data_IF_351818928797
#
_entry.id   IF_351818928797
#
_cell.length_a   1.000
_cell.length_b   1.000
_cell.length_c   1.000
_cell.angle_alpha   90.00
_cell.angle_beta   90.00
_cell.angle_gamma   90.00
#
_symmetry.space_group_name_H-M   'P 1'
#
loop_
_entity.id
_entity.type
_entity.pdbx_description
1 polymer ?
#
# COMPACT_ATOMS: atom_id res chain seq x y z
N UNK A 1 2.04 28.82 29.56
CA UNK A 1 1.64 28.07 28.32
C UNK A 1 2.43 28.39 27.39
N UNK A 2 2.27 29.95 26.76
CA UNK A 2 2.85 30.51 25.88
C UNK A 2 4.99 30.51 25.71
N UNK A 3 5.26 30.23 26.74
CA UNK A 3 6.40 30.27 26.81
C UNK A 3 7.06 28.86 26.16
N UNK A 4 6.19 27.88 26.66
CA UNK A 4 7.25 26.73 26.14
C UNK A 4 7.00 26.10 24.83
N UNK A 5 5.63 26.65 24.21
CA UNK A 5 5.41 26.40 22.81
C UNK A 5 6.22 27.78 22.10
N UNK A 6 6.98 28.86 22.53
CA UNK A 6 7.25 29.28 21.60
C UNK A 6 9.01 28.68 21.69
N UNK A 7 9.36 28.09 22.84
CA UNK A 7 10.94 27.68 22.92
C UNK A 7 10.84 26.79 21.93
N UNK A 8 10.14 25.65 21.63
CA UNK A 8 9.80 24.37 21.18
C UNK A 8 9.72 24.83 19.38
N UNK A 9 8.62 26.22 19.25
CA UNK A 9 9.05 27.06 17.77
C UNK A 9 10.26 27.60 17.01
N UNK A 10 10.75 27.83 18.07
CA UNK A 10 12.25 28.40 17.99
C UNK A 10 13.01 27.69 17.81
N UNK A 11 13.32 25.92 18.85
CA UNK A 11 14.42 25.10 18.43
C UNK A 11 13.80 24.82 17.08
N UNK A 12 12.79 24.18 16.55
CA UNK A 12 12.19 23.61 14.86
C UNK A 12 12.36 24.70 14.21
N UNK A 13 12.54 25.80 14.07
CA UNK A 13 12.86 26.89 13.11
C UNK A 13 14.40 26.82 12.87
N UNK A 14 15.19 27.18 14.27
CA UNK A 14 16.83 26.96 13.72
C UNK A 14 17.25 25.68 13.24
N UNK A 15 16.60 24.68 13.84
CA UNK A 15 16.69 23.36 13.06
C UNK A 15 17.14 23.39 11.79
N UNK A 16 15.50 23.47 11.51
CA UNK A 16 14.98 24.08 9.87
C UNK A 16 16.29 24.81 9.32
N UNK A 17 16.20 25.64 10.00
CA UNK A 17 17.39 27.03 9.19
C UNK A 17 18.72 26.20 8.88
N UNK A 18 19.01 25.56 10.21
CA UNK A 18 20.48 25.09 10.01
C UNK A 18 20.54 23.69 9.02
N UNK A 19 19.61 23.10 9.16
CA UNK A 19 19.52 21.76 7.67
C UNK A 19 19.30 22.50 6.82
N UNK A 20 18.77 23.37 6.13
CA UNK A 20 18.62 24.14 4.89
C UNK A 20 20.42 24.61 4.53
N UNK A 21 20.70 25.53 5.60
CA UNK A 21 21.98 25.91 5.57
C UNK A 21 22.85 25.10 5.15
N UNK A 22 23.06 23.54 5.86
CA UNK A 22 23.72 23.19 5.86
C UNK A 22 23.91 22.33 4.18
N UNK A 23 22.33 21.94 3.79
CA UNK A 23 22.20 21.17 2.36
C UNK A 23 22.51 22.28 1.07
N UNK A 24 22.41 23.84 1.61
CA UNK A 24 22.53 24.10 0.15
C UNK A 24 24.31 24.73 0.46
N UNK A 25 24.75 25.18 1.48
CA UNK A 25 26.07 25.02 1.63
C UNK A 25 26.82 23.59 1.22
N UNK A 26 26.47 22.73 1.73
CA UNK A 26 27.21 21.62 1.30
C UNK A 26 27.11 21.19 -0.34
N UNK A 27 25.49 21.61 -0.98
CA UNK A 27 25.35 21.05 -1.82
C UNK A 27 25.05 20.26 -2.18
N UNK A 28 24.11 19.44 -1.59
CA UNK A 28 23.97 17.94 -1.32
C UNK A 28 22.77 17.66 -2.29
N UNK A 29 21.96 18.33 -2.62
CA UNK A 29 21.78 18.47 -4.17
C UNK A 29 21.62 19.28 -5.22
N UNK A 30 23.28 19.25 -5.41
CA UNK A 30 23.45 20.21 -6.61
C UNK A 30 23.19 19.81 -8.05
N UNK A 31 22.93 20.41 -8.80
CA UNK A 31 23.00 19.84 -10.11
C UNK A 31 23.52 18.98 -10.97
N UNK A 32 23.57 17.86 -10.39
CA UNK A 32 24.05 16.51 -10.83
C UNK A 32 24.11 16.48 -12.61
N UNK A 33 24.61 17.00 -13.28
CA UNK A 33 24.76 17.42 -14.74
C UNK A 33 25.02 15.75 -15.17
N UNK A 34 24.78 14.73 -14.67
CA UNK A 34 24.24 13.08 -15.00
C UNK A 34 23.87 12.18 -13.74
N UNK A 35 23.16 11.46 -14.30
CA UNK A 35 22.97 10.08 -13.17
C UNK A 35 24.05 9.90 -12.53
N UNK A 36 23.75 9.58 -10.82
CA UNK A 36 24.66 9.21 -10.06
C UNK A 36 25.19 7.47 -10.47
N UNK A 37 26.30 7.12 -10.47
CA UNK A 37 26.82 5.55 -10.93
C UNK A 37 26.00 4.10 -9.96
N UNK A 38 24.94 4.43 -9.02
CA UNK A 38 24.48 3.22 -8.91
C UNK A 38 23.19 3.26 -9.48
N UNK A 39 22.68 4.79 -9.98
CA UNK A 39 21.84 4.83 -10.93
C UNK A 39 22.07 4.45 -12.50
N UNK A 40 23.10 4.95 -12.66
CA UNK A 40 23.64 4.05 -13.79
C UNK A 40 23.76 2.80 -14.32
N UNK A 41 24.26 1.88 -12.95
CA UNK A 41 24.05 0.72 -12.74
C UNK A 41 23.10 0.24 -13.46
N UNK A 42 21.69 1.00 -12.50
CA UNK A 42 20.33 0.24 -12.62
C UNK A 42 19.47 0.25 -13.82
N UNK A 43 19.90 1.67 -15.10
CA UNK A 43 19.39 2.02 -15.87
C UNK A 43 20.43 1.13 -17.28
N UNK A 44 21.66 1.04 -16.64
CA UNK A 44 22.10 -0.30 -17.76
C UNK A 44 21.74 -1.77 -17.32
N UNK A 45 21.57 -2.32 -16.23
CA UNK A 45 21.63 -3.13 -15.88
C UNK A 45 19.97 -3.76 -16.00
N UNK A 46 18.89 -3.19 -15.74
CA UNK A 46 17.78 -3.55 -15.58
C UNK A 46 17.16 -4.56 -16.60
N UNK A 47 17.38 -4.68 -18.05
CA UNK A 47 16.96 -5.40 -18.91
C UNK A 47 18.04 -6.34 -19.71
N UNK A 48 19.25 -5.49 -19.66
CA UNK A 48 20.62 -6.39 -20.53
C UNK A 48 21.80 -6.40 -19.43
N UNK A 49 22.60 -7.66 -19.79
CA UNK A 49 23.90 -7.48 -18.98
C UNK A 49 23.95 -8.41 -17.90
N UNK A 50 24.69 -9.10 -17.74
CA UNK A 50 25.06 -10.19 -16.42
C UNK A 50 24.52 -10.40 -15.65
N UNK A 51 23.89 -9.20 -14.86
CA UNK A 51 23.68 -8.52 -13.20
C UNK A 51 22.32 -8.19 -13.63
N UNK A 52 21.35 -8.96 -14.79
CA UNK A 52 20.24 -7.97 -15.15
C UNK A 52 18.98 -8.79 -14.31
N UNK A 53 17.98 -7.95 -13.63
CA UNK A 53 16.78 -8.61 -13.15
C UNK A 53 15.90 -8.81 -14.65
N UNK A 54 16.20 -8.82 -16.31
CA UNK A 54 15.79 -8.88 -17.14
C UNK A 54 13.88 -8.56 -17.10
N UNK A 55 14.04 -6.42 -16.70
CA UNK A 55 12.86 -5.83 -16.55
C UNK A 55 13.21 -4.35 -17.30
N UNK A 56 12.09 -4.43 -18.39
CA UNK A 56 12.12 -3.07 -18.62
C UNK A 56 11.76 -1.74 -18.04
N UNK A 57 10.69 -2.37 -17.04
CA UNK A 57 10.35 -1.31 -16.05
C UNK A 57 11.92 -1.30 -14.99
N UNK A 58 12.23 -0.15 -14.81
CA UNK A 58 14.11 -0.20 -13.93
C UNK A 58 13.24 -0.22 -12.53
N UNK A 59 12.48 0.68 -11.98
CA UNK A 59 12.10 0.92 -10.83
C UNK A 59 11.37 -0.04 -10.28
N UNK A 60 10.49 -1.29 -11.08
CA UNK A 60 9.86 -2.11 -10.55
C UNK A 60 11.38 -3.35 -10.32
N UNK A 61 12.25 -3.27 -11.34
CA UNK A 61 13.76 -3.84 -11.17
C UNK A 61 13.85 -3.74 -10.11
N UNK A 62 14.49 -2.43 -9.15
CA UNK A 62 15.02 -1.98 -8.34
C UNK A 62 14.56 -2.34 -6.97
N UNK A 63 12.77 -2.67 -6.96
CA UNK A 63 11.81 -2.20 -5.75
C UNK A 63 11.95 -4.44 -5.33
N UNK A 64 11.88 -5.29 -6.34
CA UNK A 64 11.56 -6.68 -6.49
C UNK A 64 13.02 -7.28 -6.67
N UNK A 65 13.83 -6.99 -7.60
CA UNK A 65 14.96 -7.76 -7.93
C UNK A 65 15.99 -7.33 -7.05
N UNK A 66 16.71 -6.43 -7.83
CA UNK A 66 17.90 -5.78 -6.83
C UNK A 66 17.58 -5.25 -5.03
N UNK A 67 16.37 -5.11 -5.10
CA UNK A 67 16.47 -4.81 -3.73
C UNK A 67 14.81 -5.11 -2.98
N UNK A 68 14.75 -6.43 -3.71
CA UNK A 68 13.90 -6.95 -2.92
C UNK A 68 12.93 -7.12 -1.98
N UNK A 69 14.14 -7.47 -1.38
CA UNK A 69 14.43 -7.51 0.65
C UNK A 69 13.61 -6.24 1.23
N UNK A 70 14.20 -5.14 0.78
CA UNK A 70 14.10 -3.47 1.46
C UNK A 70 12.37 -3.59 1.10
N UNK A 71 11.54 -3.86 -0.06
CA UNK A 71 10.21 -3.45 -0.58
C UNK A 71 9.26 -4.77 0.51
N UNK A 72 9.88 -6.14 0.95
CA UNK A 72 9.32 -6.84 1.32
C UNK A 72 9.21 -6.47 2.78
N UNK A 73 10.18 -5.91 3.81
CA UNK A 73 10.09 -5.33 4.80
C UNK A 73 9.34 -4.04 4.69
N UNK A 74 9.38 -3.25 3.84
CA UNK A 74 8.06 -1.97 3.44
C UNK A 74 6.87 -2.77 3.88
N UNK A 75 6.02 -3.57 3.41
CA UNK A 75 4.82 -4.77 3.18
C UNK A 75 4.83 -5.32 4.41
N UNK A 76 6.17 -5.91 5.25
CA UNK A 76 5.99 -6.13 6.30
C UNK A 76 5.59 -4.94 7.62
N UNK A 77 6.23 -3.96 7.48
CA UNK A 77 5.89 -2.83 8.38
C UNK A 77 4.57 -2.49 7.94
N UNK A 78 4.14 -1.84 7.09
CA UNK A 78 2.37 -1.63 6.87
C UNK A 78 1.62 -3.19 7.48
N UNK A 79 2.51 -4.12 7.79
CA UNK A 79 1.07 -5.15 7.92
C UNK A 79 1.14 -5.03 9.68
N UNK A 80 2.57 -4.65 10.28
CA UNK A 80 2.52 -4.90 11.33
C UNK A 80 2.02 -3.24 11.78
N UNK A 81 1.70 -2.62 11.10
CA UNK A 81 0.76 -1.14 11.45
C UNK A 81 -0.47 -1.37 10.95
N UNK A 82 -0.83 -2.11 9.92
CA UNK A 82 -2.52 -2.55 10.05
C UNK A 82 -2.48 -3.79 11.07
N UNK A 83 -1.98 -4.49 12.16
CA UNK A 83 -2.22 -5.67 13.10
C UNK A 83 -2.18 -4.77 14.11
N UNK A 84 -1.06 -3.87 14.60
CA UNK A 84 -0.87 -2.78 15.87
C UNK A 84 -2.61 -1.80 15.88
N UNK A 85 -2.91 -0.89 14.78
CA UNK A 85 -4.04 -0.83 14.72
C UNK A 85 -5.42 -1.78 14.57
N UNK A 86 -5.50 -2.65 14.66
CA UNK A 86 -6.09 -3.81 15.01
C UNK A 86 -6.50 -3.57 16.18
N UNK A 87 -5.20 -4.27 16.60
CA UNK A 87 -4.67 -4.63 18.34
C UNK A 87 -5.42 -3.51 18.77
N UNK A 88 -4.98 -2.49 18.84
CA UNK A 88 -5.33 -0.88 19.68
C UNK A 88 -6.75 -0.79 19.79
N UNK A 89 -7.57 -0.91 18.74
CA UNK A 89 -9.50 -0.84 18.14
C UNK A 89 -10.15 -2.28 18.39
N UNK A 90 -9.24 -3.20 19.14
CA UNK A 90 -10.03 -4.73 19.32
C UNK A 90 -11.29 -4.75 20.33
N UNK A 91 -12.57 -4.89 19.46
CA UNK A 91 -13.99 -5.07 20.41
C UNK A 91 -13.98 -6.50 20.72
N UNK A 92 -14.44 -6.84 21.73
CA UNK A 92 -15.21 -7.81 21.62
C UNK A 92 -15.84 -8.34 20.87
N UNK A 93 -17.18 -9.82 20.48
CA UNK A 93 -18.05 -9.81 20.17
C UNK A 93 -19.52 -9.35 20.47
N UNK A 94 -19.52 -8.86 21.69
CA UNK A 94 -20.45 -8.78 22.82
C UNK A 94 -20.43 -7.09 22.26
N UNK A 95 -19.51 -6.36 22.39
CA UNK A 95 -19.24 -4.98 21.70
C UNK A 95 -19.64 -4.52 20.32
N UNK A 96 -19.03 -5.89 19.37
CA UNK A 96 -19.53 -5.54 17.86
C UNK A 96 -20.61 -5.65 17.54
N UNK A 97 -21.39 -6.29 18.34
CA UNK A 97 -22.95 -6.93 18.54
C UNK A 97 -23.78 -5.25 18.45
N UNK A 98 -23.67 -5.07 20.21
CA UNK A 98 -24.07 -3.18 20.67
C UNK A 98 -23.93 -2.70 19.59
N UNK A 99 -22.71 -2.41 18.74
CA UNK A 99 -22.33 -1.33 17.91
C UNK A 99 -23.32 -1.21 16.68
N UNK A 100 -23.65 -2.40 16.39
CA UNK A 100 -24.20 -3.13 15.09
C UNK A 100 -25.72 -3.01 15.33
N UNK A 101 -26.28 -2.77 16.49
CA UNK A 101 -27.43 -2.91 17.18
C UNK A 101 -27.99 -1.09 17.43
N UNK A 102 -26.86 -0.55 17.78
CA UNK A 102 -26.81 0.85 18.21
C UNK A 102 -26.88 1.53 16.20
N UNK A 103 -26.54 0.82 15.54
CA UNK A 103 -26.45 1.87 13.90
C UNK A 103 -28.09 1.37 13.15
N UNK A 104 -28.84 1.71 14.44
CA UNK A 104 -30.68 1.38 13.50
C UNK A 104 -30.86 1.96 12.08
N UNK A 105 -30.32 3.02 11.71
CA UNK A 105 -29.90 3.36 10.36
C UNK A 105 -28.58 3.92 10.12
N UNK A 106 -27.93 3.72 9.06
CA UNK A 106 -26.56 4.32 8.78
C UNK A 106 -27.26 5.92 7.78
N UNK A 107 -26.32 6.75 8.23
CA UNK A 107 -26.86 8.03 7.94
C UNK A 107 -26.15 7.75 6.31
N UNK A 108 -26.80 7.53 5.42
CA UNK A 108 -26.55 7.66 4.12
C UNK A 108 -26.75 8.76 3.31
N UNK A 109 -25.52 8.62 2.32
CA UNK A 109 -25.62 10.37 1.61
C UNK A 109 -27.02 10.51 0.11
N UNK A 110 -27.22 11.24 -0.29
CA UNK A 110 -27.74 11.59 -1.29
C UNK A 110 -28.20 10.50 -2.24
N UNK A 111 -29.36 10.22 -2.92
CA UNK A 111 -29.20 9.66 -3.98
C UNK A 111 -28.35 9.50 -5.10
N UNK A 112 -28.19 10.79 -5.61
CA UNK A 112 -27.05 11.92 -6.52
C UNK A 112 -25.59 11.03 -6.31
N UNK A 113 -24.69 11.14 -4.71
CA UNK A 113 -23.66 10.75 -4.61
C UNK A 113 -23.82 9.17 -4.91
N UNK A 114 -24.78 8.67 -4.27
CA UNK A 114 -24.23 7.58 -4.13
C UNK A 114 -24.57 6.62 -5.67
N UNK A 115 -25.09 6.83 -6.56
CA UNK A 115 -25.26 6.68 -7.69
C UNK A 115 -23.61 7.15 -8.60
N UNK A 116 -23.23 8.30 -8.72
CA UNK A 116 -21.49 9.19 -8.95
C UNK A 116 -20.69 7.94 -8.62
N UNK A 117 -21.20 7.72 -7.19
CA UNK A 117 -20.16 6.75 -6.23
C UNK A 117 -19.87 5.20 -6.67
N UNK A 118 -21.17 4.61 -7.27
CA UNK A 118 -20.70 3.41 -8.29
C UNK A 118 -20.49 3.31 -9.72
N UNK A 119 -20.73 4.63 -10.23
CA UNK A 119 -19.56 4.63 -11.45
C UNK A 119 -17.85 4.76 -11.17
N UNK A 120 -17.85 5.69 -10.18
CA UNK A 120 -16.65 6.18 -10.10
C UNK A 120 -15.61 4.75 -8.95
N UNK A 121 -16.71 4.20 -8.21
CA UNK A 121 -15.71 2.53 -7.77
C UNK A 121 -15.90 1.85 -8.60
N UNK A 122 -16.19 1.88 -9.93
CA UNK A 122 -15.65 0.59 -11.15
C UNK A 122 -14.76 1.42 -11.93
N UNK A 123 -14.40 2.43 -11.96
CA UNK A 123 -13.40 3.13 -12.99
C UNK A 123 -11.64 2.90 -11.79
N UNK A 124 -12.28 3.25 -10.83
CA UNK A 124 -11.17 2.76 -9.67
C UNK A 124 -11.10 1.90 -9.46
N UNK A 125 -11.15 0.58 -9.90
CA UNK A 125 -11.30 -1.13 -9.72
C UNK A 125 -10.57 -1.12 -11.19
N UNK A 126 -10.63 -0.54 -11.89
CA UNK A 126 -10.13 -0.70 -13.31
C UNK A 126 -8.63 0.02 -13.50
N UNK A 127 -8.67 1.00 -13.11
CA UNK A 127 -7.53 2.08 -13.22
C UNK A 127 -6.64 1.19 -11.86
N UNK A 128 -6.66 1.06 -10.59
CA UNK A 128 -5.55 0.28 -10.03
C UNK A 128 -5.52 -0.94 -10.33
N UNK A 129 -6.46 -1.86 -10.63
CA UNK A 129 -6.00 -2.92 -11.36
C UNK A 129 -5.10 -3.24 -12.58
N UNK A 130 -4.59 -1.95 -13.35
CA UNK A 130 -3.91 -1.53 -14.42
C UNK A 130 -2.63 -1.11 -13.92
N UNK A 131 -2.69 0.02 -12.50
CA UNK A 131 -1.76 0.07 -12.05
C UNK A 131 -0.31 -0.99 -11.66
N UNK A 132 -1.68 -1.88 -10.86
CA UNK A 132 -0.61 -3.30 -10.29
C UNK A 132 -0.24 -4.02 -11.34
N UNK A 133 -1.04 -4.38 -12.52
CA UNK A 133 -1.32 -5.49 -13.22
C UNK A 133 0.20 -5.24 -13.96
N UNK A 134 0.34 -3.64 -14.30
CA UNK A 134 1.19 -3.09 -15.62
C UNK A 134 2.27 -2.41 -14.93
N UNK A 135 2.88 -2.74 -13.43
CA UNK A 135 3.76 -2.39 -12.93
C UNK A 135 5.05 -2.93 -13.29
N UNK A 136 5.15 -4.04 -14.11
CA UNK A 136 6.45 -3.99 -14.58
C UNK A 136 6.64 -4.05 -15.95
N UNK A 137 6.03 -2.85 -16.94
CA UNK A 137 5.70 -2.42 -17.87
C UNK A 137 5.94 -0.60 -17.80
N UNK A 138 5.02 -0.46 -16.68
CA UNK A 138 4.82 1.15 -16.67
C UNK A 138 5.08 1.76 -15.34
N UNK A 139 5.28 3.14 -15.31
CA UNK A 139 5.15 3.42 -13.60
C UNK A 139 3.97 2.96 -12.99
N UNK A 140 4.04 2.41 -12.08
CA UNK A 140 3.40 1.82 -11.10
C UNK A 140 3.58 0.91 -9.73
N UNK A 141 3.08 -0.19 -9.96
CA UNK A 141 3.32 -1.62 -9.15
C UNK A 141 2.50 -1.71 -8.08
N UNK A 142 2.15 -3.23 -7.55
CA UNK A 142 1.54 -3.44 -6.50
C UNK A 142 1.08 -2.41 -5.57
N UNK A 143 1.46 -2.19 -4.69
CA UNK A 143 1.66 -0.89 -3.22
C UNK A 143 0.96 0.08 -3.96
N UNK A 144 0.99 1.06 -4.75
CA UNK A 144 0.80 1.95 -5.53
C UNK A 144 -0.85 1.72 -5.91
N UNK A 145 -0.82 0.76 -7.04
CA UNK A 145 -2.62 0.18 -7.11
C UNK A 145 -3.23 -0.34 -5.91
N UNK A 146 -2.54 -1.28 -5.03
CA UNK A 146 -3.00 -1.27 -4.06
C UNK A 146 -3.85 -0.30 -2.95
N UNK A 147 -2.78 0.38 -3.06
CA UNK A 147 -3.13 2.20 -2.27
C UNK A 147 -4.23 2.56 -3.24
N UNK A 148 -4.68 2.82 -4.78
CA UNK A 148 -5.86 3.35 -5.12
C UNK A 148 -6.64 2.73 -4.93
N UNK A 149 -6.59 1.06 -5.10
CA UNK A 149 -8.21 0.44 -5.03
C UNK A 149 -8.75 0.53 -3.34
N UNK A 150 -7.49 1.13 -2.57
CA UNK A 150 -8.42 0.90 -1.03
C UNK A 150 -9.14 2.31 -1.37
N UNK A 151 -9.50 2.86 -1.87
CA UNK A 151 -9.96 4.63 -2.33
C UNK A 151 -11.43 4.02 -2.60
N UNK A 152 -11.83 2.56 -3.05
CA UNK A 152 -13.21 2.12 -3.99
C UNK A 152 -14.19 1.98 -2.21
N UNK A 153 -13.27 0.82 -1.22
CA UNK A 153 -14.55 0.80 -0.20
C UNK A 153 -14.12 1.76 0.81
N UNK A 154 -13.56 2.63 0.96
CA UNK A 154 -13.14 4.07 1.40
C UNK A 154 -14.79 5.24 0.67
N UNK A 155 -14.93 4.82 -0.33
CA UNK A 155 -15.94 5.82 -0.64
C UNK A 155 -17.59 5.14 -0.95
N UNK A 156 -17.13 3.60 -1.12
CA UNK A 156 -18.43 3.27 -0.14
C UNK A 156 -18.94 2.92 0.95
N UNK A 157 -18.41 3.45 1.87
CA UNK A 157 -18.36 3.18 3.46
C UNK A 157 -18.63 4.71 3.45
N UNK A 158 -17.59 5.58 2.77
CA UNK A 158 -18.68 7.23 3.28
C UNK A 158 -20.08 7.48 2.62
N UNK A 159 -19.92 6.72 1.33
CA UNK A 159 -21.40 7.35 0.84
C UNK A 159 -22.60 6.47 0.94
N UNK A 160 -22.56 5.40 1.43
CA UNK A 160 -23.18 4.31 1.99
C UNK A 160 -23.22 4.29 3.54
N UNK A 161 -22.73 3.18 3.65
CA UNK A 161 -22.14 2.57 5.23
C UNK A 161 -21.01 1.40 5.23
N UNK A 162 -19.88 1.42 6.53
CA UNK A 162 -19.51 0.13 6.30
C UNK A 162 -20.43 -1.64 6.14
N UNK A 163 -21.75 -1.32 6.61
CA UNK A 163 -22.65 -2.53 6.26
C UNK A 163 -22.66 -2.84 4.70
N UNK A 164 -22.97 -1.61 3.99
CA UNK A 164 -23.33 -1.67 2.63
C UNK A 164 -22.04 -2.76 1.92
N UNK A 165 -20.37 -2.39 2.65
CA UNK A 165 -19.66 -3.00 2.14
C UNK A 165 -19.25 -4.70 2.47
N UNK A 166 -19.76 -4.58 3.92
CA UNK A 166 -19.67 -6.01 4.59
C UNK A 166 -20.83 -6.87 4.10
N UNK A 167 -22.02 -6.68 3.83
CA UNK A 167 -23.31 -7.36 3.46
C UNK A 167 -23.08 -7.26 1.30
N UNK A 168 -21.72 -7.17 1.41
CA UNK A 168 -21.76 -7.21 -0.16
C UNK A 168 -20.34 -7.98 -0.03
N UNK A 169 -19.74 -8.96 1.07
CA UNK A 169 -19.47 -9.86 1.34
C UNK A 169 -17.77 -9.42 1.62
N UNK A 170 -17.15 -8.25 1.95
CA UNK A 170 -16.19 -7.50 2.38
C UNK A 170 -16.23 -7.08 3.57
N UNK A 171 -15.91 -7.91 4.57
CA UNK A 171 -16.00 -7.96 6.32
C UNK A 171 -14.64 -7.95 6.76
N UNK A 172 -14.05 -7.42 7.86
CA UNK A 172 -12.67 -7.19 8.19
C UNK A 172 -12.02 -8.81 8.34
N UNK A 173 -12.68 -9.58 8.51
CA UNK A 173 -11.78 -11.34 8.28
C UNK A 173 -11.68 -11.15 6.92
N UNK A 174 -12.37 -11.09 5.96
CA UNK A 174 -12.28 -11.75 4.73
C UNK A 174 -10.86 -10.71 3.81
N UNK A 175 -11.03 -9.14 4.83
CA UNK A 175 -9.54 -7.82 4.42
C UNK A 175 -8.70 -8.97 5.15
N UNK A 176 -8.35 -9.38 5.84
CA UNK A 176 -7.33 -9.97 6.82
C UNK A 176 -6.99 -11.19 6.18
N UNK A 177 -7.96 -11.84 5.27
CA UNK A 177 -7.54 -12.78 5.03
C UNK A 177 -6.79 -12.56 3.34
N UNK A 178 -7.37 -12.10 2.74
CA UNK A 178 -7.30 -11.45 1.15
C UNK A 178 -5.90 -11.05 1.70
N UNK A 179 -5.74 -10.08 2.63
CA UNK A 179 -3.90 -9.55 3.05
C UNK A 179 -2.88 -10.85 3.19
N UNK A 180 -3.50 -11.76 3.96
CA UNK A 180 -2.56 -12.80 4.21
C UNK A 180 -1.91 -13.83 3.28
N UNK A 181 -3.31 -13.96 2.13
CA UNK A 181 -2.93 -14.39 1.27
C UNK A 181 -1.91 -13.98 0.35
N UNK A 182 -1.96 -12.47 0.39
CA UNK A 182 -1.13 -11.53 -0.53
C UNK A 182 0.47 -11.60 0.11
N UNK A 183 0.28 -11.86 1.22
CA UNK A 183 1.69 -11.47 1.83
C UNK A 183 2.37 -13.13 1.74
N UNK A 184 1.45 -13.84 2.21
CA UNK A 184 2.34 -15.47 1.58
C UNK A 184 2.29 -15.59 -0.06
N UNK A 185 1.94 -14.99 -0.62
CA UNK A 185 1.84 -14.96 -2.07
C UNK A 185 3.59 -14.71 -2.48
N UNK A 186 3.90 -13.30 -1.98
CA UNK A 186 4.95 -12.41 -1.92
C UNK A 186 6.04 -13.79 -1.62
N UNK A 187 6.06 -13.91 -0.40
CA UNK A 187 6.83 -15.37 0.47
C UNK A 187 7.29 -15.99 -0.73
N UNK A 188 5.81 -16.61 -1.14
CA UNK A 188 6.17 -18.06 -1.88
C UNK A 188 7.00 -17.99 -3.13
N UNK A 189 6.29 -16.49 -4.03
CA UNK A 189 7.12 -16.52 -5.32
C UNK A 189 8.67 -15.70 -4.93
N UNK A 190 9.14 -15.48 -3.93
CA UNK A 190 10.40 -15.10 -3.37
C UNK A 190 11.10 -16.35 -3.22
N UNK A 191 10.82 -17.46 -2.76
CA UNK A 191 11.79 -18.43 -2.63
C UNK A 191 12.00 -19.46 -3.76
N UNK A 192 10.65 -18.85 -4.83
CA UNK A 192 11.11 -20.29 -6.34
C UNK A 192 12.59 -19.90 -6.60
N UNK A 193 13.28 -18.94 -6.54
CA UNK A 193 14.61 -18.72 -7.29
C UNK A 193 15.62 -19.69 -6.47
N UNK A 194 15.39 -20.22 -5.59
CA UNK A 194 16.25 -21.02 -4.59
C UNK A 194 16.68 -22.32 -5.46
N UNK A 195 14.91 -23.14 -6.13
CA UNK A 195 14.72 -24.42 -6.75
C UNK A 195 15.80 -24.16 -7.95
N UNK A 196 15.97 -23.04 -8.57
CA UNK A 196 16.67 -23.37 -9.15
C UNK A 196 18.19 -22.58 -9.56
N UNK A 197 18.37 -22.70 -8.49
CA UNK A 197 19.73 -22.04 -7.51
C UNK A 197 20.43 -20.43 -7.69
N UNK A 198 19.29 -19.78 -7.88
CA UNK A 198 19.22 -18.38 -7.74
C UNK A 198 19.04 -17.99 -6.33
N UNK A 199 19.17 -16.54 -6.22
CA UNK A 199 18.90 -15.58 -4.89
C UNK A 199 17.65 -15.44 -4.58
N UNK A 200 17.11 -15.16 -3.36
CA UNK A 200 15.99 -14.63 -2.80
C UNK A 200 15.06 -13.88 -3.47
N UNK A 201 14.11 -13.91 -3.81
CA UNK A 201 13.55 -12.54 -4.57
C UNK A 201 13.88 -12.22 -5.85
N UNK A 202 15.39 -13.02 -6.53
CA UNK A 202 15.65 -12.66 -7.96
C UNK A 202 14.91 -13.31 -8.97
N UNK A 203 14.34 -12.17 -9.58
CA UNK A 203 13.70 -12.19 -11.02
C UNK A 203 13.73 -13.52 -12.06
N UNK A 204 13.01 -14.05 -11.69
CA UNK A 204 12.88 -15.42 -12.47
C UNK A 204 12.68 -14.97 -14.04
N UNK A 205 12.90 -14.90 -14.94
CA UNK A 205 12.76 -15.61 -16.43
C UNK A 205 12.59 -17.19 -16.59
N UNK A 206 12.00 -17.95 -17.28
CA UNK A 206 11.98 -18.98 -18.09
C UNK A 206 11.81 -18.28 -19.87
N UNK A 207 12.97 -17.99 -20.20
CA UNK A 207 13.06 -17.77 -21.85
C UNK A 207 11.88 -18.23 -22.19
N UNK A 208 11.74 -17.06 -23.53
CA UNK A 208 11.04 -15.59 -23.33
C UNK A 208 9.97 -15.58 -22.60
N UNK A 209 9.47 -14.07 -22.21
CA UNK A 209 7.84 -13.97 -22.03
C UNK A 209 7.24 -13.00 -22.65
N UNK A 210 7.96 -12.20 -23.37
CA UNK A 210 7.63 -11.54 -24.49
C UNK A 210 7.13 -10.10 -24.89
N UNK A 211 7.53 -9.58 -25.56
CA UNK A 211 7.72 -8.28 -25.93
C UNK A 211 6.63 -8.16 -27.40
N UNK A 212 5.30 -7.57 -27.72
CA UNK A 212 4.53 -7.83 -29.07
C UNK A 212 3.23 -7.89 -28.87
N UNK A 213 3.39 -9.93 -27.81
CA UNK A 213 2.03 -9.95 -26.97
C UNK A 213 2.18 -9.90 -25.27
N UNK A 214 2.91 -8.97 -24.87
CA UNK A 214 3.64 -8.76 -23.26
C UNK A 214 3.21 -9.89 -22.28
N UNK A 215 4.38 -9.99 -22.28
CA UNK A 215 5.01 -10.45 -20.52
C UNK A 215 6.64 -10.08 -20.35
N UNK A 216 6.73 -8.79 -20.15
CA UNK A 216 8.48 -8.84 -19.79
C UNK A 216 8.64 -8.52 -18.57
N UNK A 217 8.31 -8.85 -17.25
CA UNK A 217 8.33 -9.00 -15.96
C UNK A 217 8.73 -10.32 -15.08
N UNK A 218 8.50 -11.11 -16.10
CA UNK A 218 8.77 -12.25 -15.27
C UNK A 218 8.37 -12.88 -13.70
N UNK A 219 8.88 -12.70 -12.22
CA UNK A 219 8.23 -13.08 -11.66
C UNK A 219 7.27 -11.95 -10.89
N UNK A 220 7.89 -10.36 -11.03
CA UNK A 220 7.74 -9.39 -11.22
C UNK A 220 6.21 -9.36 -11.30
N UNK A 221 5.53 -9.77 -11.73
CA UNK A 221 3.93 -9.20 -12.19
C UNK A 221 2.97 -10.21 -11.15
N UNK A 222 3.96 -11.30 -10.18
CA UNK A 222 2.85 -11.67 -9.35
C UNK A 222 3.43 -11.10 -8.04
N UNK A 223 4.38 -10.51 -7.64
CA UNK A 223 4.88 -10.07 -6.94
C UNK A 223 4.02 -8.37 -6.93
N UNK A 224 3.74 -7.24 -7.91
CA UNK A 224 2.95 -6.32 -7.56
C UNK A 224 1.62 -6.93 -7.93
N UNK A 225 1.30 -8.47 -7.90
CA UNK A 225 -0.07 -9.02 -8.42
C UNK A 225 -0.44 -9.00 -6.33
N UNK A 226 0.63 -9.64 -5.94
CA UNK A 226 0.01 -9.85 -4.24
C UNK A 226 -0.08 -9.27 -3.95
N UNK A 227 1.39 -8.10 -3.48
CA UNK A 227 1.42 -6.42 -3.18
C UNK A 227 0.04 -5.65 -2.94
N UNK A 228 -0.34 -5.90 -4.30
CA UNK A 228 -1.83 -5.49 -4.82
C UNK A 228 -2.62 -5.68 -3.49
N UNK A 229 -3.21 -7.01 -3.80
CA UNK A 229 -3.95 -7.52 -3.27
C UNK A 229 -3.46 -7.44 -1.63
N UNK A 230 -2.12 -7.10 -1.13
CA UNK A 230 -2.30 -7.41 0.54
C UNK A 230 -2.55 -5.36 1.02
N UNK A 231 -2.12 -4.53 -0.05
CA UNK A 231 -1.92 -3.36 0.26
C UNK A 231 -3.71 -2.78 -0.04
N UNK A 232 -4.12 -3.47 -0.89
CA UNK A 232 -5.85 -2.62 -0.89
C UNK A 232 -6.67 -3.64 0.17
N UNK A 233 -6.25 -4.58 0.77
CA UNK A 233 -7.08 -5.31 1.64
C UNK A 233 -6.64 -4.75 2.90
N UNK A 234 -5.50 -4.40 3.07
CA UNK A 234 -5.05 -4.04 4.46
C UNK A 234 -6.03 -2.74 4.63
N UNK A 235 -5.52 -1.54 4.10
CA UNK A 235 -6.28 -0.45 3.97
C UNK A 235 -7.27 -0.46 4.26
N UNK A 236 -8.32 -1.59 3.47
CA UNK A 236 -9.77 -2.02 3.44
C UNK A 236 -9.87 -2.40 5.37
N UNK A 237 -9.60 -3.40 5.91
CA UNK A 237 -9.51 -3.70 7.25
C UNK A 237 -9.34 -2.46 8.03
N UNK A 238 -8.60 -1.55 7.91
CA UNK A 238 -8.24 -0.29 8.86
C UNK A 238 -9.51 0.97 8.54
N UNK A 239 -10.16 1.06 7.51
CA UNK A 239 -11.31 1.45 6.91
C UNK A 239 -12.07 0.90 7.87
N UNK A 240 -12.66 -0.31 7.30
CA UNK A 240 -13.59 -0.90 8.52
C UNK A 240 -13.49 -0.71 9.86
N UNK A 241 -12.32 -0.88 10.50
CA UNK A 241 -12.29 -0.34 11.48
C UNK A 241 -12.44 1.00 12.45
N UNK A 242 -11.85 1.92 11.31
CA UNK A 242 -12.24 3.37 11.54
C UNK A 242 -13.40 4.01 11.35
N UNK A 243 -14.35 3.24 10.44
CA UNK A 243 -15.94 3.35 10.58
C UNK A 243 -16.62 3.10 11.42
N UNK A 244 -15.79 2.67 12.72
CA UNK A 244 -16.42 2.95 13.79
C UNK A 244 -16.52 4.10 14.78
N UNK A 245 -18.14 4.86 15.03
CA UNK A 245 -18.32 6.40 14.95
C UNK A 245 -17.02 6.43 16.72
N UNK A 246 -16.51 7.30 17.13
CA UNK A 246 -15.83 7.71 18.34
C UNK A 246 -16.90 7.61 19.23
N UNK A 247 -18.22 8.58 19.38
CA UNK A 247 -18.64 8.27 20.76
C UNK A 247 -18.95 6.81 21.21
N UNK A 248 -18.89 6.18 19.97
CA UNK A 248 -19.54 4.51 20.15
C UNK A 248 -18.47 3.86 20.68
N UNK A 249 -17.49 4.09 20.42
CA UNK A 249 -16.10 3.38 21.21
C UNK A 249 -15.81 3.86 22.50
N UNK A 250 -15.81 5.50 22.58
CA UNK A 250 -16.10 6.14 23.80
C UNK A 250 -16.79 5.54 24.47
N UNK A 251 -17.74 5.12 25.03
CA UNK A 251 -19.34 4.38 25.49
C UNK A 251 -18.70 3.31 25.88
N UNK A 252 -18.02 2.46 24.80
CA UNK A 252 -17.40 0.77 25.36
C UNK A 252 -16.57 1.27 25.80
N UNK A 253 -15.53 1.96 25.93
CA UNK A 253 -14.41 2.29 26.90
C UNK A 253 -14.64 2.91 28.46
N UNK A 254 -15.86 3.08 28.32
CA UNK A 254 -15.99 3.64 29.99
C UNK A 254 -15.52 5.04 29.75
N UNK A 255 -15.13 5.66 28.86
CA UNK A 255 -14.95 6.71 29.00
C UNK A 255 -16.18 8.29 28.77
N UNK A 256 -16.32 8.87 30.18
CA UNK A 256 -17.76 9.80 30.42
C UNK A 256 -16.82 10.77 29.54
N UNK A 257 -18.05 11.84 28.30
CA UNK A 257 -17.66 13.27 28.13
C UNK A 257 -16.60 13.62 29.15
#
# INVERSE_FOLDING_TARGET
MRGKGLITAVIILTFAALMTYAVVSLQVFGEGTGVRPLGEFYLENSYFGDYSARSPEVITSILWDYRGIDTLFETAVFFLAIIGSLTVFRLTREQEKEVKKAESTPTELTPIVKDVTKVIVVMILAVSASIALHGHLTPGGGFQGGSALAVAPLLIIAAYSKYTLEGHGMDKTRALILRSIGLLGIALVALVPLLSGGFIMQNQPIFPAEIGGQLIGGSLIYYNFFEFLAVGAGFTAVFLLLSIPEEKFKKILGVKK
#
